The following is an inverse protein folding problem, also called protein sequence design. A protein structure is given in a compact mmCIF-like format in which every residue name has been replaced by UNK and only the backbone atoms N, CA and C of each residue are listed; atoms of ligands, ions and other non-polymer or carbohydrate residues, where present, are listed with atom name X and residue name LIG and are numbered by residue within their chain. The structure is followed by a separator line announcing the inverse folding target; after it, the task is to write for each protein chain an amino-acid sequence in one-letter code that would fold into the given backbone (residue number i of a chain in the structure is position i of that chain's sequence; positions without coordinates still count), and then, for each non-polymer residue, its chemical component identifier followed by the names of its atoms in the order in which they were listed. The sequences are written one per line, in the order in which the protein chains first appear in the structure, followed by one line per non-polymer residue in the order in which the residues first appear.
data_IF_361878404544
#
_entry.id   IF_361878404544
#
_cell.length_a   1.000
_cell.length_b   1.000
_cell.length_c   1.000
_cell.angle_alpha   90.00
_cell.angle_beta   90.00
_cell.angle_gamma   90.00
#
_symmetry.space_group_name_H-M   'P 1'
#
loop_
_entity.id
_entity.type
_entity.pdbx_description
1 polymer ?
#
# COMPACT_ATOMS: atom_id res chain seq x y z
N UNK A 1 31.92 -28.35 -58.91
CA UNK A 1 31.84 -27.29 -58.09
C UNK A 1 30.73 -27.01 -57.25
N UNK A 2 31.32 -27.07 -55.82
CA UNK A 2 30.03 -27.53 -54.93
C UNK A 2 30.29 -26.63 -53.76
N UNK A 3 29.63 -25.72 -53.43
CA UNK A 3 29.84 -24.50 -52.56
C UNK A 3 29.96 -25.13 -51.33
N UNK A 4 30.70 -24.49 -50.11
CA UNK A 4 31.01 -24.84 -48.90
C UNK A 4 29.81 -24.56 -48.12
N UNK A 5 29.67 -25.28 -46.84
CA UNK A 5 28.64 -24.78 -46.30
C UNK A 5 28.56 -23.74 -45.10
N UNK A 6 27.40 -22.92 -45.09
CA UNK A 6 27.43 -22.12 -44.06
C UNK A 6 26.66 -22.69 -42.65
N UNK A 7 27.04 -23.45 -41.97
CA UNK A 7 26.40 -23.96 -40.54
C UNK A 7 26.85 -21.96 -39.88
N UNK A 8 25.39 -22.15 -39.34
CA UNK A 8 25.71 -20.65 -38.27
C UNK A 8 26.30 -21.64 -37.19
N UNK A 9 27.22 -20.70 -36.92
CA UNK A 9 27.70 -20.85 -35.48
C UNK A 9 26.76 -20.69 -34.24
N UNK A 10 27.65 -21.27 -33.32
CA UNK A 10 26.51 -21.13 -32.12
C UNK A 10 26.00 -19.78 -31.18
N UNK A 11 24.59 -19.40 -31.67
CA UNK A 11 24.68 -18.03 -30.97
C UNK A 11 25.54 -18.38 -29.51
N UNK A 12 26.04 -17.20 -29.42
CA UNK A 12 26.58 -16.68 -27.91
C UNK A 12 25.25 -16.06 -27.65
N UNK A 13 24.84 -17.26 -26.72
CA UNK A 13 23.70 -17.29 -25.84
C UNK A 13 24.28 -16.84 -24.48
N UNK A 14 23.94 -15.01 -24.31
CA UNK A 14 24.90 -14.41 -23.48
C UNK A 14 25.19 -14.70 -21.78
N UNK A 15 26.10 -15.08 -21.58
CA UNK A 15 26.43 -15.95 -20.67
C UNK A 15 25.89 -15.04 -19.53
N UNK A 16 26.06 -13.35 -19.62
CA UNK A 16 25.60 -12.38 -19.20
C UNK A 16 24.10 -12.02 -18.81
N UNK A 17 23.04 -12.91 -19.35
CA UNK A 17 21.79 -12.95 -19.43
C UNK A 17 21.59 -14.22 -18.87
N UNK A 18 22.00 -15.00 -18.34
CA UNK A 18 21.89 -16.10 -17.85
C UNK A 18 22.42 -16.01 -16.04
N UNK A 19 23.27 -14.88 -16.02
CA UNK A 19 23.58 -14.65 -14.13
C UNK A 19 22.83 -13.68 -13.78
N UNK A 20 22.29 -12.72 -14.79
CA UNK A 20 21.78 -11.66 -14.10
C UNK A 20 19.89 -12.54 -14.05
N UNK A 21 19.53 -13.68 -14.37
CA UNK A 21 18.11 -14.25 -14.43
C UNK A 21 18.33 -14.82 -13.15
N UNK A 22 19.66 -15.90 -12.78
CA UNK A 22 20.02 -16.28 -11.52
C UNK A 22 19.78 -15.19 -10.43
N UNK A 23 19.99 -14.07 -10.39
CA UNK A 23 20.55 -13.04 -9.58
C UNK A 23 19.33 -12.00 -8.71
N UNK A 24 18.42 -12.10 -10.68
CA UNK A 24 16.92 -12.28 -10.03
C UNK A 24 15.65 -12.75 -9.23
N UNK A 25 16.23 -14.57 -9.69
CA UNK A 25 15.62 -15.06 -8.84
C UNK A 25 16.03 -15.44 -7.44
N UNK A 26 17.01 -15.32 -7.51
CA UNK A 26 17.35 -15.30 -5.90
C UNK A 26 17.10 -13.93 -4.84
N UNK A 27 16.80 -12.75 -5.94
CA UNK A 27 16.07 -11.52 -5.00
C UNK A 27 14.73 -11.72 -4.88
N UNK A 28 14.32 -12.44 -5.56
CA UNK A 28 12.28 -13.10 -5.24
C UNK A 28 12.77 -13.86 -4.11
N UNK A 29 13.52 -14.90 -4.07
CA UNK A 29 13.39 -15.59 -2.91
C UNK A 29 13.86 -15.23 -1.60
N UNK A 30 14.74 -14.29 -1.63
CA UNK A 30 14.82 -13.22 -0.53
C UNK A 30 13.60 -12.07 0.01
N UNK A 31 13.13 -12.19 -0.96
CA UNK A 31 11.77 -11.40 -0.95
C UNK A 31 10.40 -12.09 -0.44
N UNK A 32 10.28 -13.15 -1.14
CA UNK A 32 8.88 -14.31 -0.57
C UNK A 32 9.65 -14.76 0.60
N UNK A 33 10.59 -14.91 1.20
CA UNK A 33 11.33 -15.40 2.53
C UNK A 33 11.35 -13.93 3.56
N UNK A 34 11.36 -13.24 3.00
CA UNK A 34 11.12 -11.56 4.04
C UNK A 34 9.91 -11.63 4.41
N UNK A 35 8.53 -11.92 3.45
CA UNK A 35 7.45 -12.03 3.36
C UNK A 35 7.35 -12.90 4.35
N UNK A 36 7.55 -14.35 4.32
CA UNK A 36 7.02 -15.32 4.84
C UNK A 36 7.64 -15.37 6.67
N UNK A 37 8.72 -14.23 6.95
CA UNK A 37 9.19 -14.50 7.99
C UNK A 37 7.78 -12.97 8.91
N UNK A 38 8.10 -12.04 7.97
CA UNK A 38 6.62 -11.27 8.47
C UNK A 38 5.35 -11.88 8.88
N UNK A 39 5.09 -12.79 7.89
CA UNK A 39 3.73 -13.21 8.47
C UNK A 39 3.80 -14.17 9.88
N UNK A 40 4.95 -14.96 9.76
CA UNK A 40 5.22 -15.61 10.69
C UNK A 40 5.03 -15.03 12.29
N UNK A 41 6.01 -14.03 12.42
CA UNK A 41 6.52 -13.22 13.20
C UNK A 41 5.33 -11.88 13.54
N UNK A 42 3.81 -12.27 12.66
CA UNK A 42 2.72 -11.58 13.12
C UNK A 42 1.42 -12.68 13.83
N UNK A 43 1.60 -13.86 13.59
CA UNK A 43 0.70 -14.85 13.14
C UNK A 43 0.32 -15.18 14.76
N UNK A 44 1.24 -14.27 15.66
CA UNK A 44 1.07 -14.37 17.30
C UNK A 44 1.90 -15.72 18.12
N UNK A 45 1.96 -16.64 17.10
CA UNK A 45 2.80 -17.77 17.37
C UNK A 45 4.06 -17.19 17.80
N UNK A 46 4.80 -16.83 17.00
CA UNK A 46 6.03 -16.56 16.99
C UNK A 46 6.58 -16.45 18.84
N UNK A 47 7.35 -16.77 19.17
CA UNK A 47 8.29 -16.51 20.43
C UNK A 47 10.03 -16.32 20.09
N UNK A 48 10.29 -15.83 21.10
CA UNK A 48 11.72 -15.67 21.16
C UNK A 48 12.52 -16.06 20.37
N UNK A 49 12.69 -17.34 20.42
CA UNK A 49 13.53 -17.86 19.79
C UNK A 49 13.30 -18.25 18.03
N UNK A 50 12.16 -17.72 17.70
CA UNK A 50 11.69 -16.94 16.08
C UNK A 50 12.48 -15.78 16.23
N UNK A 51 12.67 -14.76 16.97
CA UNK A 51 13.05 -13.64 16.31
C UNK A 51 14.47 -13.52 16.77
N UNK A 52 15.11 -14.52 17.40
CA UNK A 52 16.74 -14.50 17.62
C UNK A 52 17.16 -15.47 15.57
N UNK A 53 16.46 -16.13 15.28
CA UNK A 53 16.30 -17.03 14.09
C UNK A 53 16.29 -15.75 13.12
N UNK A 54 15.09 -15.07 12.80
CA UNK A 54 15.36 -14.30 12.17
C UNK A 54 16.06 -13.14 11.81
N UNK A 55 16.90 -12.45 13.25
CA UNK A 55 18.36 -11.73 13.32
C UNK A 55 18.94 -12.64 12.60
N UNK A 56 19.55 -13.55 13.18
CA UNK A 56 19.72 -14.63 12.16
C UNK A 56 20.12 -14.56 10.85
N UNK A 57 19.31 -14.44 10.39
CA UNK A 57 19.17 -14.51 8.62
C UNK A 57 19.16 -13.36 8.08
N UNK A 58 18.79 -12.01 8.95
CA UNK A 58 18.82 -10.86 8.28
C UNK A 58 20.11 -10.52 7.95
N UNK A 59 21.42 -10.84 9.13
CA UNK A 59 23.24 -10.85 9.31
C UNK A 59 23.79 -11.78 8.09
N UNK A 60 22.51 -12.49 7.20
CA UNK A 60 23.11 -13.29 6.39
C UNK A 60 24.06 -12.63 5.48
N UNK A 61 22.72 -11.65 4.89
CA UNK A 61 23.27 -10.86 3.38
C UNK A 61 22.73 -9.48 3.80
N UNK A 62 22.99 -8.34 3.46
CA UNK A 62 22.42 -6.79 3.09
C UNK A 62 21.49 -7.21 2.33
N UNK A 63 21.25 -7.88 1.66
CA UNK A 63 20.15 -8.20 0.29
C UNK A 63 18.53 -8.42 1.55
N UNK A 64 19.09 -9.97 2.44
CA UNK A 64 17.95 -10.03 3.36
C UNK A 64 17.81 -9.29 4.28
N UNK A 65 18.96 -8.02 5.19
CA UNK A 65 18.54 -6.99 5.90
C UNK A 65 17.46 -5.96 5.12
N UNK A 66 17.51 -5.59 3.42
CA UNK A 66 17.00 -4.80 3.07
C UNK A 66 15.85 -5.15 2.42
N UNK A 67 15.05 -6.72 2.14
CA UNK A 67 14.03 -6.88 2.05
C UNK A 67 13.14 -7.30 3.32
N UNK A 68 13.78 -7.48 3.94
CA UNK A 68 13.12 -7.07 5.60
C UNK A 68 12.37 -5.85 5.45
N UNK A 69 13.38 -4.23 5.54
CA UNK A 69 13.04 -3.90 5.71
C UNK A 69 12.05 -3.07 5.13
N UNK A 70 12.38 -3.36 3.65
CA UNK A 70 11.26 -2.84 2.80
C UNK A 70 9.86 -3.08 3.27
N UNK A 71 9.60 -4.93 3.54
CA UNK A 71 8.24 -5.52 3.64
C UNK A 71 8.07 -4.86 5.08
N UNK A 72 8.76 -4.87 6.02
CA UNK A 72 8.26 -4.31 7.49
C UNK A 72 7.81 -2.64 7.31
N UNK A 73 8.26 -1.56 6.25
CA UNK A 73 7.88 -0.70 6.02
C UNK A 73 6.24 -0.68 5.69
N UNK A 74 6.32 -1.43 4.35
CA UNK A 74 4.73 -1.32 3.56
C UNK A 74 4.16 -1.96 4.80
N UNK A 75 4.48 -2.90 5.37
CA UNK A 75 3.41 -3.35 6.48
C UNK A 75 3.19 -2.46 7.43
N UNK A 76 3.58 -1.22 7.94
CA UNK A 76 3.55 -0.23 8.50
C UNK A 76 2.88 0.85 8.24
N UNK A 77 3.01 0.92 6.75
CA UNK A 77 2.20 1.73 5.66
C UNK A 77 0.76 1.06 6.05
N UNK A 78 0.67 0.18 5.56
CA UNK A 78 -0.74 -0.66 5.91
C UNK A 78 -1.61 -0.54 6.37
N UNK A 79 -1.31 -0.67 7.85
CA UNK A 79 -1.29 -0.06 9.54
C UNK A 79 -1.60 1.06 9.96
N UNK A 80 -0.93 2.03 9.21
CA UNK A 80 -1.21 3.69 9.09
C UNK A 80 -2.41 4.03 8.45
N UNK A 81 -2.74 3.52 7.31
CA UNK A 81 -4.05 3.53 6.35
C UNK A 81 -4.97 2.97 7.12
N UNK A 82 -4.94 1.57 7.69
CA UNK A 82 -5.99 1.28 8.21
C UNK A 82 -6.73 1.68 9.26
N UNK A 83 -5.49 2.78 10.02
CA UNK A 83 -6.08 3.43 11.07
C UNK A 83 -6.63 5.08 10.93
N UNK A 84 -6.24 5.58 9.90
CA UNK A 84 -6.87 6.67 9.06
C UNK A 84 -8.05 6.49 8.96
N UNK A 85 -7.95 5.79 8.00
CA UNK A 85 -9.99 5.36 7.55
C UNK A 85 -10.89 4.92 8.65
N UNK A 86 -10.46 4.23 9.67
CA UNK A 86 -11.19 3.85 10.70
C UNK A 86 -11.62 5.09 11.58
N UNK A 87 -11.04 6.06 11.36
CA UNK A 87 -11.22 7.65 12.48
C UNK A 87 -11.80 8.39 11.08
N UNK A 88 -11.58 8.40 9.76
CA UNK A 88 -12.68 9.01 8.99
C UNK A 88 -14.37 8.36 9.54
N UNK A 89 -14.52 6.94 9.42
CA UNK A 89 -15.35 6.18 9.36
C UNK A 89 -16.14 6.98 10.61
N UNK A 90 -15.55 7.17 11.88
CA UNK A 90 -15.89 7.36 13.15
C UNK A 90 -16.22 8.96 13.00
N UNK A 91 -15.17 10.07 12.68
CA UNK A 91 -15.83 11.65 12.29
C UNK A 91 -17.61 11.29 10.97
N UNK A 92 -17.66 10.43 10.43
CA UNK A 92 -18.69 10.87 9.21
C UNK A 92 -20.25 10.16 10.44
N UNK A 93 -19.60 9.12 11.15
CA UNK A 93 -20.83 8.75 11.80
C UNK A 93 -21.13 9.77 12.85
N UNK A 94 -20.14 10.64 13.73
CA UNK A 94 -20.33 11.17 14.67
C UNK A 94 -20.83 12.65 13.84
N UNK A 95 -20.66 12.68 12.51
CA UNK A 95 -21.21 14.08 11.96
C UNK A 95 -22.99 13.45 11.68
N UNK A 96 -23.36 12.01 11.23
CA UNK A 96 -24.31 12.17 10.99
C UNK A 96 -25.50 11.98 12.30
N UNK A 97 -25.06 11.30 13.41
CA UNK A 97 -25.29 11.23 14.84
C UNK A 97 -25.75 12.96 15.19
N UNK A 98 -25.23 14.08 15.22
CA UNK A 98 -25.16 15.75 15.38
C UNK A 98 -26.23 16.01 14.34
N UNK A 99 -26.89 15.46 13.60
CA UNK A 99 -28.38 15.63 13.10
C UNK A 99 -29.23 15.12 13.40
N UNK A 100 -30.04 15.88 14.39
CA UNK A 100 -31.27 15.49 15.30
C UNK A 100 -32.18 15.93 14.37
N UNK A 101 -33.25 14.95 13.94
CA UNK A 101 -34.79 15.31 13.60
C UNK A 101 -35.20 16.00 14.55
N UNK A 102 -35.31 17.36 13.71
CA UNK A 102 -35.86 18.45 14.45
C UNK A 102 -36.84 18.62 13.39
N UNK A 103 -38.40 17.72 13.14
CA UNK A 103 -39.56 17.84 12.68
C UNK A 103 -40.08 19.67 13.87
N UNK A 104 -40.18 20.86 13.06
CA UNK A 104 -41.24 21.84 12.69
C UNK A 104 -40.84 23.00 12.05
N UNK A 105 -42.05 22.87 10.88
CA UNK A 105 -42.38 24.10 10.11
C UNK A 105 -42.13 25.45 10.86
N UNK A 106 -42.04 26.19 9.54
CA UNK A 106 -42.25 26.29 8.31
C UNK A 106 -41.77 27.86 8.13
N UNK A 107 -40.84 28.28 6.91
CA UNK A 107 -40.46 29.45 6.17
C UNK A 107 -41.37 29.97 6.03
N UNK A 108 -41.58 31.21 7.32
CA UNK A 108 -42.57 32.66 6.66
C UNK A 108 -41.38 33.08 5.79
N UNK A 109 -42.11 33.35 4.49
CA UNK A 109 -41.91 34.33 3.51
C UNK A 109 -42.67 35.29 3.59
N UNK A 110 -42.25 36.48 3.98
CA UNK A 110 -42.40 37.90 4.71
C UNK A 110 -42.27 38.57 4.12
N UNK A 111 -43.10 38.43 3.01
CA UNK A 111 -43.60 39.87 2.01
C UNK A 111 -43.57 41.35 2.73
N UNK A 112 -42.58 41.93 1.41
CA UNK A 112 -42.38 43.43 1.85
C UNK A 112 -42.51 44.07 0.64
N UNK A 113 -43.98 43.78 0.23
CA UNK A 113 -44.16 44.57 -0.93
C UNK A 113 -44.09 45.95 -0.29
N UNK A 114 -43.07 46.75 -0.53
CA UNK A 114 -43.61 48.35 0.08
C UNK A 114 -44.07 48.99 -1.14
N UNK A 115 -45.27 49.19 -1.05
CA UNK A 115 -45.91 49.96 -2.44
C UNK A 115 -45.66 51.46 -2.29
N UNK A 116 -44.96 52.03 -3.11
CA UNK A 116 -44.81 53.39 -3.69
C UNK A 116 -45.99 53.74 -3.63
N UNK A 117 -46.34 54.99 -2.82
CA UNK A 117 -47.46 56.10 -3.21
C UNK A 117 -47.36 57.20 -2.57
N UNK A 118 -46.59 58.09 -3.68
CA UNK A 118 -47.09 59.10 -4.00
C UNK A 118 -47.11 60.24 -3.22
N UNK A 119 -45.90 61.63 -3.56
CA UNK A 119 -46.61 63.04 -3.42
C UNK A 119 -44.98 64.01 -3.48
N UNK A 120 -45.09 64.33 -5.38
CA UNK A 120 -45.84 65.80 -4.96
C UNK A 120 -44.40 66.65 -4.72
N UNK A 121 -44.20 67.80 -5.59
CA UNK A 121 -43.71 69.06 -5.38
C UNK A 121 -44.57 69.74 -6.72
#
# INVERSE_FOLDING_TARGET
MTTKASRPGPACFDAQSTVEDIRAETREEIRESAIRWLLWLRSGNAGEADFKAFRTWRTQSAEHARAAHEVAWVWRMLGLLARNERNARSDRSARTHSHPLTDKEPRVCSRSLREGRVRSY
#
